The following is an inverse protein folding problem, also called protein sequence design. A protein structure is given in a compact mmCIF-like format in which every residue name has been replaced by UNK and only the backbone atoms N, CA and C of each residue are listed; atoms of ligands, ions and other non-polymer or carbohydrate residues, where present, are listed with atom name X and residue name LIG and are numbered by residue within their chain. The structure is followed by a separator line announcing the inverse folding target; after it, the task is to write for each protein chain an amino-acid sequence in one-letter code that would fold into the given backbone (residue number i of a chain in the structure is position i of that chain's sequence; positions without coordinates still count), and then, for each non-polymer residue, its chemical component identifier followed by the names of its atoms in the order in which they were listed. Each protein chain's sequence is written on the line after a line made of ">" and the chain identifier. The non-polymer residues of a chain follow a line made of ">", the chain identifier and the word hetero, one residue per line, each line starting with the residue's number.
data_IF_999705341851
#
_entry.id   IF_999705341851
#
_cell.length_a   1.000
_cell.length_b   1.000
_cell.length_c   1.000
_cell.angle_alpha   90.00
_cell.angle_beta   90.00
_cell.angle_gamma   90.00
#
_symmetry.space_group_name_H-M   'P 1'
#
loop_
_entity.id
_entity.type
_entity.pdbx_description
1 polymer ?
#
# COMPACT_ATOMS: atom_id res chain seq x y z
N UNK A 1 -0.55 27.48 9.08
CA UNK A 1 -0.98 27.75 10.19
C UNK A 1 -1.97 29.00 9.95
N UNK A 2 -3.07 28.69 10.59
CA UNK A 2 -3.57 30.42 10.60
C UNK A 2 -3.02 31.27 11.53
N UNK A 3 -2.78 33.04 11.18
CA UNK A 3 -2.28 33.32 11.76
C UNK A 3 -2.91 33.59 13.33
N UNK A 4 -4.54 33.46 13.45
CA UNK A 4 -5.11 33.24 14.65
C UNK A 4 -4.68 31.68 15.11
N UNK A 5 -3.81 31.16 15.05
CA UNK A 5 -3.67 29.55 14.92
C UNK A 5 -4.54 28.89 15.74
N UNK A 6 -5.73 28.71 14.49
CA UNK A 6 -6.77 27.51 14.69
C UNK A 6 -6.13 26.44 14.07
N UNK A 7 -6.11 25.52 15.18
CA UNK A 7 -5.27 24.25 14.76
C UNK A 7 -6.62 23.37 14.59
N UNK A 8 -6.61 22.83 13.46
CA UNK A 8 -7.60 21.28 13.15
C UNK A 8 -6.73 20.69 12.97
N UNK A 9 -7.09 18.88 13.78
CA UNK A 9 -6.12 17.85 13.36
C UNK A 9 -6.54 17.41 12.39
N UNK A 10 -5.51 17.03 11.18
CA UNK A 10 -5.17 16.39 10.05
C UNK A 10 -4.64 15.19 10.31
N UNK A 11 -4.78 14.21 9.58
CA UNK A 11 -4.09 13.36 8.89
C UNK A 11 -3.43 13.33 8.13
N UNK A 12 -2.14 13.16 7.66
CA UNK A 12 -1.04 13.43 6.53
C UNK A 12 -1.34 11.96 6.31
N UNK A 13 -1.72 11.38 4.96
CA UNK A 13 -1.84 9.94 4.49
C UNK A 13 -0.59 10.17 3.59
N UNK A 14 0.21 8.95 3.43
CA UNK A 14 0.44 8.86 2.23
C UNK A 14 -0.60 8.89 0.69
N UNK A 15 -0.19 9.06 -0.42
CA UNK A 15 -1.55 8.87 -1.28
C UNK A 15 -1.53 7.44 -1.72
N UNK A 16 -2.50 6.81 -0.50
CA UNK A 16 -2.73 5.39 -0.66
C UNK A 16 -4.00 5.56 -1.04
N UNK A 17 -4.12 3.95 -1.95
CA UNK A 17 -4.98 3.59 -2.74
C UNK A 17 -5.20 2.28 -3.30
N UNK A 18 -6.10 2.24 -2.90
CA UNK A 18 -6.66 0.65 -3.40
C UNK A 18 -6.42 -0.01 -5.15
N UNK A 19 -5.69 -1.34 -5.02
CA UNK A 19 -5.19 -1.90 -6.35
C UNK A 19 -5.27 -3.27 -6.45
N UNK A 20 -5.58 -3.69 -7.50
CA UNK A 20 -5.74 -4.97 -8.10
C UNK A 20 -4.43 -5.61 -8.49
N UNK A 21 -4.02 -6.86 -8.01
CA UNK A 21 -2.32 -7.12 -8.74
C UNK A 21 -3.17 -9.19 -9.13
N UNK A 22 -2.92 -9.20 -9.89
CA UNK A 22 -3.04 -10.48 -10.57
C UNK A 22 -1.84 -11.28 -10.03
N UNK A 23 -1.99 -12.26 -9.31
CA UNK A 23 -0.61 -13.23 -8.68
C UNK A 23 -0.91 -14.65 -9.38
N UNK A 24 0.01 -15.01 -9.74
CA UNK A 24 0.34 -15.99 -11.07
C UNK A 24 0.50 -17.25 -10.04
N UNK A 25 0.77 -17.19 -8.84
CA UNK A 25 1.28 -18.39 -8.20
C UNK A 25 -0.86 -19.18 -7.57
N UNK A 26 -1.35 -17.28 -6.95
CA UNK A 26 -2.59 -18.33 -6.48
C UNK A 26 -3.72 -18.53 -7.73
N UNK A 27 -3.43 -17.68 -8.79
CA UNK A 27 -4.44 -17.68 -10.06
C UNK A 27 -5.62 -16.39 -9.98
N UNK A 28 -5.27 -15.50 -9.13
CA UNK A 28 -6.36 -14.72 -8.02
C UNK A 28 -5.82 -13.37 -8.04
N UNK A 29 -6.73 -12.54 -8.03
CA UNK A 29 -7.01 -10.84 -7.92
C UNK A 29 -6.18 -10.79 -6.58
N UNK A 30 -5.66 -10.19 -6.12
CA UNK A 30 -5.20 -9.38 -4.80
C UNK A 30 -5.52 -8.19 -4.51
N UNK A 31 -6.08 -7.85 -4.08
CA UNK A 31 -6.48 -6.24 -3.05
C UNK A 31 -5.69 -5.58 -2.54
N UNK A 32 -4.69 -4.85 -2.58
CA UNK A 32 -3.99 -4.29 -1.71
C UNK A 32 -4.42 -2.57 -1.87
N UNK A 33 -4.07 -2.38 -0.26
CA UNK A 33 -3.84 -0.60 -0.09
C UNK A 33 -2.44 0.12 0.01
N UNK A 34 -2.07 0.03 -1.24
CA UNK A 34 -0.97 0.58 -1.84
C UNK A 34 -0.52 2.11 -1.96
N UNK A 35 0.39 2.69 -1.66
CA UNK A 35 1.09 4.17 -2.46
C UNK A 35 1.48 4.01 -3.70
N UNK A 36 2.14 5.05 -4.46
CA UNK A 36 2.70 5.60 -5.61
C UNK A 36 3.71 4.45 -5.47
N UNK A 37 4.43 4.75 -4.22
CA UNK A 37 5.89 4.29 -4.00
C UNK A 37 6.08 2.68 -3.95
N UNK A 38 4.56 2.37 -3.41
CA UNK A 38 4.66 0.96 -3.03
C UNK A 38 4.74 0.19 -4.31
N UNK A 39 3.76 1.02 -5.08
CA UNK A 39 3.36 0.00 -6.70
C UNK A 39 5.04 -0.12 -6.98
N UNK A 40 5.26 1.00 -7.26
CA UNK A 40 6.84 1.13 -7.77
C UNK A 40 7.92 -0.12 -7.73
N UNK A 41 7.38 -0.76 -6.14
CA UNK A 41 8.51 -1.51 -5.32
C UNK A 41 7.98 -2.78 -5.62
N UNK A 42 6.82 -3.04 -5.96
CA UNK A 42 6.07 -3.96 -6.61
C UNK A 42 6.47 -4.41 -7.95
N UNK A 43 6.75 -2.98 -8.87
CA UNK A 43 6.86 -3.60 -10.41
C UNK A 43 8.81 -3.80 -10.24
N UNK A 44 9.23 -3.68 -9.47
CA UNK A 44 10.67 -3.75 -9.54
C UNK A 44 11.34 -4.95 -8.86
N UNK A 45 10.08 -5.50 -7.90
CA UNK A 45 11.00 -6.98 -6.88
C UNK A 45 9.95 -8.33 -7.23
N UNK A 46 8.98 -7.73 -8.21
CA UNK A 46 7.87 -9.05 -8.48
C UNK A 46 6.63 -9.02 -7.11
N UNK A 47 5.66 -9.74 -7.99
CA UNK A 47 4.68 -9.23 -6.03
C UNK A 47 4.40 -10.62 -5.66
N UNK A 48 5.24 -11.96 -5.81
CA UNK A 48 5.54 -13.12 -4.84
C UNK A 48 6.31 -12.39 -3.62
N UNK A 49 7.59 -12.02 -4.21
CA UNK A 49 8.53 -11.60 -3.17
C UNK A 49 7.65 -10.58 -1.94
N UNK A 50 6.92 -9.91 -2.46
CA UNK A 50 6.33 -8.57 -1.55
C UNK A 50 5.52 -9.24 -0.75
N UNK A 51 4.64 -10.62 -1.69
CA UNK A 51 3.40 -10.90 -0.64
C UNK A 51 3.84 -11.97 0.65
N UNK A 52 5.48 -12.45 0.14
CA UNK A 52 5.84 -13.31 1.37
C UNK A 52 6.30 -12.15 2.57
N UNK A 53 6.71 -11.13 2.13
CA UNK A 53 7.20 -10.01 2.97
C UNK A 53 6.01 -9.53 3.75
N UNK A 54 4.64 -9.37 3.09
CA UNK A 54 3.79 -9.01 3.86
C UNK A 54 3.20 -10.16 4.80
N UNK A 55 3.19 -11.01 4.65
CA UNK A 55 2.93 -12.34 4.83
C UNK A 55 3.51 -12.55 6.39
N UNK A 56 4.95 -12.66 6.46
CA UNK A 56 5.90 -12.73 7.59
C UNK A 56 5.72 -11.45 8.58
N UNK A 57 5.16 -10.02 8.10
CA UNK A 57 5.01 -9.22 8.75
C UNK A 57 3.51 -9.28 9.73
N UNK A 58 2.68 -10.30 9.56
CA UNK A 58 1.43 -10.45 9.59
C UNK A 58 0.10 -9.72 9.17
N UNK A 59 0.49 -9.01 8.57
CA UNK A 59 -0.40 -8.25 7.35
C UNK A 59 -1.49 -9.30 6.68
N UNK A 60 -2.79 -9.37 6.88
CA UNK A 60 -3.61 -9.86 6.67
C UNK A 60 -3.96 -9.39 4.71
N UNK A 61 -3.99 -10.42 3.96
CA UNK A 61 -3.71 -10.59 2.36
C UNK A 61 -4.72 -10.93 1.73
#
# INVERSE_FOLDING_TARGET
>A
MSHANNKTRRRFLPNLQHHRFWVESEKRFVRLRVSAKGMRIIDKRGIDAVLVDIRKAGAKV
#
